data_IF_053578180368
#
_entry.id   IF_053578180368
#
_cell.length_a   1.000
_cell.length_b   1.000
_cell.length_c   1.000
_cell.angle_alpha   90.00
_cell.angle_beta   90.00
_cell.angle_gamma   90.00
#
_symmetry.space_group_name_H-M   'P 1'
#
loop_
_entity.id
_entity.type
_entity.pdbx_description
1 polymer ?
#
# COMPACT_ATOMS: atom_id res chain seq x y z
N UNK A 1 -11.57 -16.00 2.09
CA UNK A 1 -10.93 -16.38 3.01
C UNK A 1 -9.64 -16.02 2.93
N UNK A 2 -8.66 -16.44 2.36
CA UNK A 2 -7.44 -15.78 2.61
C UNK A 2 -7.26 -14.72 3.17
N UNK A 3 -7.88 -13.46 2.15
CA UNK A 3 -7.96 -12.03 2.84
C UNK A 3 -8.64 -11.79 4.06
N UNK A 4 -9.86 -12.55 4.65
CA UNK A 4 -9.94 -12.30 6.15
C UNK A 4 -8.80 -12.95 6.64
N UNK A 5 -8.11 -14.00 6.65
CA UNK A 5 -7.08 -14.41 7.65
C UNK A 5 -6.19 -13.19 7.58
N UNK A 6 -5.85 -12.63 6.40
CA UNK A 6 -4.48 -12.09 6.27
C UNK A 6 -4.64 -10.69 6.84
N UNK A 7 -6.44 -10.11 6.60
CA UNK A 7 -6.66 -9.04 7.07
C UNK A 7 -6.19 -9.28 8.99
N UNK A 8 -6.53 -10.23 9.20
CA UNK A 8 -6.63 -10.45 11.19
C UNK A 8 -4.62 -10.45 11.24
N UNK A 9 -4.30 -11.41 10.49
CA UNK A 9 -2.47 -11.24 10.67
C UNK A 9 -1.89 -9.67 10.45
N UNK A 10 -2.05 -9.28 10.21
CA UNK A 10 -1.82 -7.91 9.59
C UNK A 10 -2.12 -7.15 10.73
N UNK A 11 -3.43 -6.66 11.35
CA UNK A 11 -4.00 -6.25 12.51
C UNK A 11 -3.12 -6.85 13.56
N UNK A 12 -3.38 -7.75 14.09
CA UNK A 12 -2.23 -7.71 14.92
C UNK A 12 -0.85 -7.42 15.19
N UNK A 13 -0.32 -7.52 13.85
CA UNK A 13 0.93 -7.14 13.72
C UNK A 13 1.56 -5.38 13.77
N UNK A 14 0.35 -5.01 12.96
CA UNK A 14 0.43 -3.43 12.71
C UNK A 14 0.00 -2.71 14.44
N UNK A 15 -0.92 -3.20 15.01
CA UNK A 15 -1.47 -2.59 16.47
C UNK A 15 -0.30 -2.62 17.63
N UNK A 16 0.55 -3.80 17.05
CA UNK A 16 1.66 -3.91 18.33
C UNK A 16 3.41 -2.57 17.29
N UNK A 17 3.12 -2.36 16.64
CA UNK A 17 3.74 -1.83 16.25
C UNK A 17 3.90 -0.12 17.21
N UNK A 18 5.40 0.39 17.84
CA UNK A 18 5.07 1.53 18.91
C UNK A 18 4.58 2.89 18.48
N UNK A 19 4.40 2.86 16.90
CA UNK A 19 4.25 3.86 16.52
C UNK A 19 2.42 4.36 16.37
N UNK A 20 2.21 3.30 16.08
CA UNK A 20 0.67 3.35 15.73
C UNK A 20 -0.33 4.01 16.76
N UNK A 21 -0.30 3.61 17.79
CA UNK A 21 -1.33 4.80 18.92
C UNK A 21 -1.06 6.18 18.66
N UNK A 22 0.18 6.46 17.80
CA UNK A 22 0.58 7.83 17.57
C UNK A 22 0.06 8.70 16.37
N UNK A 23 -0.49 7.61 15.23
CA UNK A 23 -0.78 7.90 13.98
C UNK A 23 -2.22 7.46 13.80
N UNK A 24 -2.64 6.77 14.92
CA UNK A 24 -3.83 6.21 14.38
C UNK A 24 -5.26 7.02 14.32
N UNK A 25 -5.53 8.03 15.08
CA UNK A 25 -6.87 9.33 14.46
C UNK A 25 -6.69 9.47 13.05
N UNK A 26 -4.96 9.96 12.74
CA UNK A 26 -5.50 10.63 10.99
C UNK A 26 -3.94 9.27 9.95
N UNK A 27 -4.87 8.08 10.62
CA UNK A 27 -4.52 7.22 9.09
C UNK A 27 -5.29 6.66 8.27
N UNK A 28 -4.73 6.72 7.64
CA UNK A 28 -5.49 5.82 6.32
C UNK A 28 -4.68 4.69 5.67
N UNK A 29 -5.36 3.23 5.35
CA UNK A 29 -5.07 2.64 4.97
C UNK A 29 -5.13 1.85 3.40
N UNK A 30 -3.91 2.24 2.59
CA UNK A 30 -3.69 1.70 1.63
C UNK A 30 -2.99 1.19 0.85
N UNK A 31 -3.93 0.15 -0.06
CA UNK A 31 -3.10 -0.58 -0.78
C UNK A 31 -1.78 -0.34 -2.08
N UNK A 32 -0.67 -0.91 -2.10
CA UNK A 32 0.09 -0.60 -2.98
C UNK A 32 -0.37 -0.91 -4.48
N UNK A 33 -0.79 -0.48 -5.84
CA UNK A 33 -1.46 -0.95 -6.89
C UNK A 33 -1.07 -2.13 -7.27
N UNK A 34 -2.07 -3.10 -7.55
CA UNK A 34 -1.28 -4.47 -8.44
C UNK A 34 -1.56 -3.69 -10.12
N UNK A 35 -0.92 -4.93 -11.00
CA UNK A 35 -0.54 -4.44 -12.44
C UNK A 35 -1.84 -4.21 -13.35
N UNK A 36 -3.08 -4.62 -12.19
CA UNK A 36 -4.63 -4.49 -13.37
C UNK A 36 -5.41 -4.04 -12.58
N UNK A 37 -6.54 -3.11 -13.47
CA UNK A 37 -7.65 -2.86 -12.36
C UNK A 37 -8.13 -4.43 -11.52
N UNK A 38 -8.22 -5.27 -12.57
CA UNK A 38 -8.78 -6.55 -12.18
C UNK A 38 -8.14 -7.04 -10.61
N UNK A 39 -7.11 -7.06 -11.23
CA UNK A 39 -6.17 -8.11 -9.77
C UNK A 39 -6.12 -7.45 -8.84
N UNK A 40 -5.91 -5.97 -8.37
CA UNK A 40 -6.53 -4.83 -7.42
C UNK A 40 -7.18 -4.97 -6.65
N UNK A 41 -8.87 -4.69 -8.15
CA UNK A 41 -9.94 -4.70 -6.32
C UNK A 41 -10.06 -6.23 -6.35
N UNK A 42 -9.66 -7.66 -6.42
CA UNK A 42 -9.96 -8.91 -6.76
C UNK A 42 -9.44 -8.87 -5.35
N UNK A 43 -8.00 -9.11 -4.83
CA UNK A 43 -6.74 -9.06 -4.47
C UNK A 43 -7.25 -7.73 -3.08
N UNK A 44 -7.64 -7.07 -3.08
CA UNK A 44 -6.91 -5.51 -2.16
C UNK A 44 -8.43 -5.38 -1.51
N UNK A 45 -9.51 -5.21 -2.08
CA UNK A 45 -11.31 -4.18 -1.59
C UNK A 45 -11.89 -5.38 -0.19
N UNK A 46 -11.60 -6.55 -0.35
CA UNK A 46 -11.76 -6.67 0.83
C UNK A 46 -10.87 -7.16 2.33
N UNK A 47 -9.68 -7.41 1.46
CA UNK A 47 -8.68 -6.91 2.37
C UNK A 47 -8.27 -6.05 3.16
N UNK A 48 -8.42 -4.96 2.50
CA UNK A 48 -8.34 -3.36 3.15
C UNK A 48 -9.42 -3.18 4.51
N UNK A 49 -11.30 -3.29 3.59
CA UNK A 49 -11.91 -3.03 4.15
C UNK A 49 -11.94 -3.67 5.44
N UNK A 50 -11.38 -5.17 5.80
CA UNK A 50 -11.49 -6.11 6.90
C UNK A 50 -10.16 -5.26 8.22
N UNK A 51 -9.04 -5.46 7.13
CA UNK A 51 -8.34 -5.08 7.93
C UNK A 51 -8.23 -3.42 8.84
N UNK A 52 -9.14 -2.32 8.06
CA UNK A 52 -9.10 -1.10 8.26
C UNK A 52 -10.36 -0.68 9.62
N UNK A 53 -11.41 -1.85 9.23
CA UNK A 53 -12.10 -1.74 10.52
C UNK A 53 -11.24 -2.56 11.52
N UNK A 54 -10.80 -3.32 11.98
CA UNK A 54 -9.98 -3.91 12.55
C UNK A 54 -9.11 -3.05 13.71
N UNK A 55 -8.56 -1.99 12.70
CA UNK A 55 -7.50 -1.22 13.22
C UNK A 55 -7.96 0.16 13.74
N UNK A 56 -9.68 0.14 13.35
CA UNK A 56 -10.28 1.84 13.23
C UNK A 56 -9.82 2.58 12.98
N UNK A 57 -9.27 2.17 11.46
CA UNK A 57 -8.45 3.68 10.65
C UNK A 57 -9.46 3.60 9.44
N UNK A 58 -9.01 4.88 8.67
CA UNK A 58 -10.13 4.45 7.20
C UNK A 58 -9.33 3.93 6.35
N UNK A 59 -10.34 3.23 5.73
CA UNK A 59 -10.20 2.55 4.82
C UNK A 59 -9.88 3.30 3.49
N UNK A 60 -8.61 3.71 3.03
CA UNK A 60 -8.29 3.77 1.68
C UNK A 60 -8.00 3.21 0.26
N UNK A 61 -8.46 2.15 0.01
CA UNK A 61 -8.76 1.49 -1.00
C UNK A 61 -8.97 2.39 -2.46
N UNK A 62 -9.58 3.12 -2.26
CA UNK A 62 -10.26 3.77 -3.55
C UNK A 62 -9.17 5.53 -3.28
N UNK A 63 -8.12 6.22 -2.20
CA UNK A 63 -6.83 6.65 -2.45
C UNK A 63 -5.94 6.75 -3.61
N UNK A 64 -5.57 5.24 -4.23
CA UNK A 64 -4.77 5.61 -5.59
C UNK A 64 -6.04 4.49 -6.36
N UNK A 65 -6.02 5.01 -7.44
CA UNK A 65 -6.72 4.59 -9.01
C UNK A 65 -6.07 4.32 -10.19
N UNK A 66 -6.38 3.25 -10.53
CA UNK A 66 -5.50 2.72 -12.00
C UNK A 66 -6.37 3.52 -12.94
N UNK A 67 -6.07 4.35 -13.54
CA UNK A 67 -6.21 4.70 -15.09
C UNK A 67 -6.26 4.04 -15.93
N UNK A 68 -4.99 3.20 -15.99
CA UNK A 68 -5.29 1.93 -17.24
C UNK A 68 -4.14 0.86 -16.55
N UNK A 69 -4.45 -0.23 -16.83
CA UNK A 69 -3.49 -1.23 -16.43
C UNK A 69 -1.91 -1.13 -17.06
N UNK A 70 -1.14 -1.47 -16.26
CA UNK A 70 0.17 -1.33 -16.59
C UNK A 70 0.39 -2.35 -17.60
N UNK A 71 -0.05 -3.02 -17.85
CA UNK A 71 0.22 -3.84 -19.29
C UNK A 71 0.47 -3.21 -20.70
N UNK A 72 -0.66 -2.10 -20.72
CA UNK A 72 -0.60 -1.04 -21.50
C UNK A 72 0.49 -0.20 -21.55
N UNK A 73 1.30 -0.22 -20.52
CA UNK A 73 2.34 0.75 -20.85
C UNK A 73 3.83 -0.08 -21.11
N UNK A 74 3.76 -1.20 -21.88
CA UNK A 74 4.92 -1.50 -22.13
C UNK A 74 6.49 -0.94 -23.12
N UNK A 75 7.24 -0.73 -22.52
CA UNK A 75 8.16 0.11 -23.24
C UNK A 75 8.31 1.57 -22.53
N UNK A 76 6.83 2.10 -21.87
CA UNK A 76 7.20 3.11 -21.51
C UNK A 76 7.35 3.10 -19.43
N UNK A 77 7.15 2.10 -19.43
CA UNK A 77 7.01 2.19 -17.64
C UNK A 77 8.43 1.83 -17.32
N UNK A 78 9.19 1.47 -17.76
CA UNK A 78 10.80 1.14 -17.55
C UNK A 78 10.86 1.64 -15.69
N UNK A 79 11.25 2.84 -15.09
CA UNK A 79 11.41 3.24 -14.20
C UNK A 79 10.48 3.83 -13.28
N UNK A 80 9.56 4.18 -14.00
CA UNK A 80 8.15 5.04 -13.40
C UNK A 80 7.24 3.97 -13.41
N UNK A 81 6.97 3.53 -11.94
CA UNK A 81 5.72 2.68 -11.78
C UNK A 81 4.45 3.44 -11.30
N UNK A 82 4.29 4.37 -11.45
CA UNK A 82 2.96 5.49 -11.02
C UNK A 82 2.38 6.03 -11.85
N UNK A 83 3.05 6.18 -13.17
CA UNK A 83 2.32 6.68 -14.17
C UNK A 83 0.85 6.64 -14.70
N UNK A 84 0.84 5.11 -14.31
CA UNK A 84 -0.63 4.99 -14.54
C UNK A 84 -1.84 5.03 -13.40
N UNK A 85 -1.67 5.91 -12.42
CA UNK A 85 -2.36 5.76 -11.27
C UNK A 85 -2.47 7.25 -10.84
N UNK A 86 -3.83 7.43 -10.05
CA UNK A 86 -4.85 8.56 -10.33
C UNK A 86 -4.53 8.74 -8.36
N UNK A 87 -4.26 9.87 -8.01
CA UNK A 87 -4.10 9.75 -6.24
C UNK A 87 -5.16 10.48 -6.45
N UNK A 88 -5.88 10.26 -4.97
CA UNK A 88 -7.01 11.28 -4.68
C UNK A 88 -6.74 11.85 -3.27
N UNK A 89 -6.37 12.94 -3.42
CA UNK A 89 -5.60 14.41 -2.55
C UNK A 89 -6.58 14.41 -1.15
N UNK A 90 -7.53 14.67 -1.32
CA UNK A 90 -8.42 15.00 -0.20
C UNK A 90 -8.40 13.26 0.63
N UNK A 91 -8.34 11.98 -0.14
CA UNK A 91 -7.68 11.35 1.23
C UNK A 91 -6.36 11.06 1.97
N UNK A 92 -5.28 11.76 0.96
CA UNK A 92 -3.90 11.91 1.31
C UNK A 92 -3.46 13.45 2.36
N UNK A 93 -3.74 14.31 2.58
CA UNK A 93 -3.52 15.35 2.91
C UNK A 93 -3.94 15.63 4.53
N UNK A 94 -2.68 15.53 4.96
CA UNK A 94 -2.90 15.73 6.36
C UNK A 94 -2.97 14.20 7.48
N UNK A 95 -2.96 13.35 6.59
CA UNK A 95 -2.60 11.64 6.92
C UNK A 95 -1.97 11.18 7.07
N UNK A 96 -1.79 10.05 8.20
CA UNK A 96 -0.31 9.48 8.01
C UNK A 96 -1.03 8.15 7.50
N UNK A 97 -0.07 7.69 6.02
CA UNK A 97 -0.50 6.46 5.11
C UNK A 97 0.26 5.27 5.31
N UNK A 98 -0.79 4.51 5.42
CA UNK A 98 -0.06 3.39 5.80
C UNK A 98 -0.20 2.34 4.41
N UNK A 99 1.14 2.00 3.78
CA UNK A 99 0.75 1.41 2.27
C UNK A 99 0.92 -0.21 3.36
N UNK A 100 0.23 -1.11 2.39
CA UNK A 100 -0.12 -2.34 2.45
C UNK A 100 0.38 -2.99 0.99
N UNK A 101 1.04 -4.74 0.72
CA UNK A 101 0.96 -5.15 0.33
C UNK A 101 1.86 -6.74 0.36
N UNK A 102 1.40 -7.58 -0.32
CA UNK A 102 2.10 -8.69 0.26
C UNK A 102 3.52 -9.36 0.00
N UNK A 103 3.95 -8.89 -0.92
CA UNK A 103 5.27 -8.93 -1.15
C UNK A 103 5.97 -7.47 -1.33
N UNK A 104 7.06 -7.43 -0.68
CA UNK A 104 8.00 -5.99 -1.61
C UNK A 104 9.63 -7.04 -2.16
N UNK A 105 9.78 -6.84 -3.25
CA UNK A 105 10.91 -6.94 -3.95
C UNK A 105 12.13 -5.78 -3.79
N UNK A 106 12.11 -5.38 -4.76
CA UNK A 106 12.74 -4.01 -4.72
C UNK A 106 12.80 -2.75 -3.86
N UNK A 107 10.99 -2.24 -3.64
CA UNK A 107 10.92 -1.62 -2.99
C UNK A 107 10.86 -0.09 -4.11
N UNK A 108 10.72 -0.23 -5.23
CA UNK A 108 10.90 0.99 -6.35
C UNK A 108 9.51 1.43 -5.91
N UNK A 109 8.00 0.67 -6.40
CA UNK A 109 6.44 1.04 -5.88
C UNK A 109 6.53 1.65 -4.90
N UNK A 110 6.98 0.96 -3.67
CA UNK A 110 7.32 1.93 -2.45
C UNK A 110 7.85 3.03 -2.43
N UNK A 111 8.88 3.68 -2.45
CA UNK A 111 9.41 4.74 -2.61
C UNK A 111 9.12 5.78 -3.69
N UNK A 112 8.40 5.45 -4.88
CA UNK A 112 7.74 5.90 -6.16
C UNK A 112 6.29 6.61 -5.22
N UNK A 113 5.70 5.91 -5.02
CA UNK A 113 4.42 6.38 -4.44
C UNK A 113 4.66 6.81 -2.89
N UNK A 114 5.30 6.36 -2.18
CA UNK A 114 5.66 7.02 -1.05
C UNK A 114 5.90 8.76 -1.18
N UNK A 115 6.67 9.18 -2.29
CA UNK A 115 7.39 10.13 -2.17
C UNK A 115 6.33 11.05 -2.95
N UNK A 116 5.21 10.52 -3.86
CA UNK A 116 4.47 11.14 -4.51
C UNK A 116 3.05 11.76 -3.02
N UNK A 117 2.77 10.19 -2.79
CA UNK A 117 1.76 10.81 -1.51
C UNK A 117 2.73 12.27 -0.47
N UNK A 118 3.69 11.96 -0.05
CA UNK A 118 4.07 13.18 0.42
C UNK A 118 4.26 14.08 0.18
N UNK A 119 4.75 14.79 -1.53
CA UNK A 119 4.29 16.13 -2.50
C UNK A 119 3.06 16.43 -2.15
N UNK A 120 2.18 15.22 -2.21
CA UNK A 120 0.56 15.35 -2.23
C UNK A 120 0.21 16.19 -0.26
N UNK A 121 0.91 15.98 0.40
CA UNK A 121 0.88 16.37 1.85
C UNK A 121 0.44 15.47 2.97
N UNK A 122 0.89 14.01 2.63
CA UNK A 122 0.62 13.14 3.68
C UNK A 122 1.43 13.58 4.69
N UNK A 123 1.26 13.74 6.10
CA UNK A 123 2.05 13.42 7.26
C UNK A 123 2.99 12.78 7.04
N UNK A 124 3.21 11.20 7.06
CA UNK A 124 3.98 10.45 7.36
C UNK A 124 3.77 9.12 6.39
N UNK A 125 4.68 7.90 5.34
CA UNK A 125 4.34 7.16 4.79
C UNK A 125 5.16 5.97 5.29
N UNK A 126 4.08 4.95 5.87
CA UNK A 126 5.05 3.95 6.60
C UNK A 126 4.26 2.51 5.66
N UNK A 127 5.30 1.14 5.04
CA UNK A 127 4.94 0.29 4.36
C UNK A 127 4.75 -0.72 5.34
N UNK A 128 3.86 -1.45 5.10
CA UNK A 128 3.87 -2.68 5.70
C UNK A 128 3.69 -4.13 4.87
N UNK A 129 4.29 -5.11 5.33
CA UNK A 129 5.00 -5.95 4.19
C UNK A 129 4.66 -7.62 4.33
N UNK A 130 4.09 -8.54 4.35
CA UNK A 130 4.17 -10.38 4.74
C UNK A 130 5.24 -10.47 4.16
N UNK A 131 6.22 -10.02 3.54
CA UNK A 131 7.45 -10.82 2.69
C UNK A 131 8.00 -9.84 2.16
N UNK A 132 9.20 -10.06 2.42
CA UNK A 132 10.30 -9.51 1.21
C UNK A 132 11.29 -10.36 0.68
N UNK A 133 11.62 -10.20 -0.83
CA UNK A 133 11.88 -11.42 -1.67
C UNK A 133 13.79 -10.79 -1.19
N UNK A 134 14.34 -12.02 -1.21
CA UNK A 134 15.56 -11.41 -0.94
C UNK A 134 16.68 -12.74 -2.17
N UNK A 135 17.68 -12.09 -2.34
CA UNK A 135 18.28 -12.24 -3.90
C UNK A 135 19.27 -13.49 -2.73
N UNK A 136 19.68 -14.92 -3.45
CA UNK A 136 20.97 -15.68 -3.18
C UNK A 136 22.32 -14.70 -2.49
N UNK A 137 22.69 -13.94 -2.91
CA UNK A 137 23.64 -13.45 -3.28
C UNK A 137 23.69 -12.50 -1.48
N UNK A 138 22.49 -11.87 -1.28
CA UNK A 138 22.46 -11.38 0.07
C UNK A 138 21.87 -12.55 1.22
N UNK A 139 21.49 -13.62 1.07
CA UNK A 139 21.78 -14.35 2.07
C UNK A 139 22.86 -15.59 2.49
N UNK A 140 23.84 -15.19 1.51
CA UNK A 140 25.24 -15.73 1.50
C UNK A 140 26.26 -14.77 2.66
N UNK A 141 26.09 -14.65 3.30
CA UNK A 141 26.48 -13.39 4.21
C UNK A 141 27.30 -14.56 5.40
#
# INVERSE_FOLDING_TARGET
EKSLLWAKVFSVCISKLSCFDAIKENAVLVPIPASTKKAHGRRFTRFCRELAKRLDIADGFRTLWIEFDREKMKGTIGKNKIENLTFNRIHIKGKHVLLVDDVITTGTSLVQIGKKLLELGALSVRGVFMAKTVRETEMSV
#
